data_IF_316798046412
#
_entry.id   IF_316798046412
#
_cell.length_a   1.000
_cell.length_b   1.000
_cell.length_c   1.000
_cell.angle_alpha   90.00
_cell.angle_beta   90.00
_cell.angle_gamma   90.00
#
_symmetry.space_group_name_H-M   'P 1'
#
loop_
_entity.id
_entity.type
_entity.pdbx_description
1 polymer ?
#
# COMPACT_ATOMS: atom_id res chain seq x y z
N UNK A 1 26.53 31.15 -18.02
CA UNK A 1 25.04 32.30 -18.09
C UNK A 1 24.09 30.64 -19.05
N UNK A 2 24.74 30.01 -20.00
CA UNK A 2 25.18 29.12 -21.34
C UNK A 2 24.58 27.40 -20.56
N UNK A 3 25.57 27.24 -19.54
CA UNK A 3 25.68 26.04 -18.87
C UNK A 3 24.58 25.74 -17.94
N UNK A 4 23.60 26.80 -17.32
CA UNK A 4 22.68 26.80 -16.28
C UNK A 4 21.66 26.35 -17.17
N UNK A 5 21.11 27.06 -18.15
CA UNK A 5 20.23 27.47 -19.20
C UNK A 5 20.11 25.76 -19.71
N UNK A 6 21.19 25.41 -20.16
CA UNK A 6 20.97 23.66 -20.56
C UNK A 6 20.63 22.35 -19.56
N UNK A 7 21.23 22.91 -18.08
CA UNK A 7 20.86 22.33 -16.89
C UNK A 7 19.57 22.69 -16.65
N UNK A 8 18.91 23.45 -16.78
CA UNK A 8 17.21 23.56 -16.61
C UNK A 8 16.52 23.08 -17.62
N UNK A 9 16.78 22.80 -18.37
CA UNK A 9 16.11 22.15 -20.08
C UNK A 9 16.43 21.09 -19.68
N UNK A 10 17.16 20.19 -19.64
CA UNK A 10 17.21 18.84 -19.20
C UNK A 10 16.73 18.56 -18.19
N UNK A 11 16.76 18.99 -16.93
CA UNK A 11 15.80 18.73 -15.72
C UNK A 11 14.23 18.71 -16.62
N UNK A 12 13.83 20.09 -16.72
CA UNK A 12 12.12 20.06 -17.53
C UNK A 12 11.82 18.71 -18.40
N UNK A 13 13.02 18.41 -19.42
CA UNK A 13 12.63 17.09 -20.17
C UNK A 13 12.87 16.15 -19.42
N UNK A 14 13.59 16.12 -18.79
CA UNK A 14 13.20 14.62 -17.64
C UNK A 14 11.99 14.83 -17.05
N UNK A 15 11.05 15.63 -16.11
CA UNK A 15 10.06 15.66 -15.94
C UNK A 15 9.04 15.20 -16.97
N UNK A 16 8.84 16.41 -18.03
CA UNK A 16 8.05 16.01 -19.20
C UNK A 16 8.36 14.34 -19.24
N UNK A 17 9.08 13.51 -19.44
CA UNK A 17 9.07 12.18 -19.70
C UNK A 17 8.73 11.55 -18.50
N UNK A 18 8.33 11.89 -16.90
CA UNK A 18 7.90 11.32 -16.19
C UNK A 18 6.30 11.72 -16.05
N UNK A 19 5.84 12.86 -17.28
CA UNK A 19 4.54 12.83 -16.49
C UNK A 19 3.96 12.34 -17.47
N UNK A 20 4.86 12.12 -18.91
CA UNK A 20 4.42 11.14 -19.79
C UNK A 20 4.24 9.35 -19.57
N UNK A 21 4.92 9.23 -18.30
CA UNK A 21 5.49 8.25 -17.84
C UNK A 21 3.76 7.76 -17.01
N UNK A 22 3.88 8.99 -16.44
CA UNK A 22 2.74 8.72 -15.37
C UNK A 22 1.46 8.68 -15.95
N UNK A 23 1.11 9.40 -17.42
CA UNK A 23 -0.33 9.26 -18.10
C UNK A 23 -0.13 7.87 -18.30
N UNK A 24 0.66 7.16 -19.11
CA UNK A 24 0.67 5.80 -19.34
C UNK A 24 0.25 4.44 -18.49
N UNK A 25 1.29 4.74 -17.34
CA UNK A 25 0.71 3.78 -16.09
C UNK A 25 -0.34 4.26 -15.25
N UNK A 26 -1.06 5.81 -15.73
CA UNK A 26 -2.22 5.28 -14.87
C UNK A 26 -3.70 4.89 -16.09
N UNK A 27 -3.46 4.91 -17.57
CA UNK A 27 -3.77 3.51 -18.51
C UNK A 27 -3.89 2.34 -17.89
N UNK A 28 -2.86 2.20 -17.60
CA UNK A 28 -2.26 0.44 -17.26
C UNK A 28 -3.16 0.36 -16.56
N UNK A 29 -3.12 0.84 -15.13
CA UNK A 29 -3.92 0.68 -14.07
C UNK A 29 -5.09 1.04 -13.85
N UNK A 30 -5.72 1.49 -15.25
CA UNK A 30 -7.38 1.78 -14.99
C UNK A 30 -8.09 0.41 -16.06
N UNK A 31 -7.08 -0.08 -16.63
CA UNK A 31 -7.71 -0.83 -17.72
C UNK A 31 -7.52 -2.47 -16.38
N UNK A 32 -6.25 -2.61 -15.78
CA UNK A 32 -6.72 -3.70 -14.82
C UNK A 32 -7.58 -3.10 -14.28
N UNK A 33 -7.91 -2.42 -13.43
CA UNK A 33 -8.74 -2.07 -12.45
C UNK A 33 -10.35 -2.03 -12.90
N UNK A 34 -10.70 -1.74 -13.91
CA UNK A 34 -11.74 -1.84 -14.20
C UNK A 34 -12.44 -3.27 -15.50
N UNK A 35 -11.06 -4.21 -15.28
CA UNK A 35 -11.16 -5.59 -15.99
C UNK A 35 -11.29 -5.97 -14.69
N UNK A 36 -10.72 -5.93 -13.25
CA UNK A 36 -10.62 -6.58 -12.12
C UNK A 36 -12.15 -6.48 -11.60
N UNK A 37 -12.89 -4.75 -11.67
CA UNK A 37 -14.31 -4.54 -10.87
C UNK A 37 -15.35 -5.24 -12.16
N UNK A 38 -15.27 -5.18 -13.55
CA UNK A 38 -16.17 -6.11 -14.18
C UNK A 38 -15.67 -7.19 -13.67
N UNK A 39 -15.11 -7.81 -13.01
CA UNK A 39 -15.01 -9.61 -13.10
C UNK A 39 -15.52 -9.65 -11.58
N UNK A 40 -15.58 -8.49 -10.57
CA UNK A 40 -15.63 -8.95 -9.31
C UNK A 40 -17.62 -8.64 -9.26
N UNK A 41 -18.32 -7.91 -10.17
CA UNK A 41 -19.64 -7.97 -10.50
C UNK A 41 -20.20 -8.69 -10.99
N UNK A 42 -19.78 -8.68 -12.45
CA UNK A 42 -20.29 -9.53 -13.42
C UNK A 42 -19.98 -10.85 -13.40
N UNK A 43 -18.69 -11.92 -13.22
CA UNK A 43 -18.43 -12.69 -13.56
C UNK A 43 -18.34 -13.41 -12.19
N UNK A 44 -17.84 -12.74 -11.02
CA UNK A 44 -17.29 -13.75 -9.54
C UNK A 44 -18.81 -14.48 -9.17
N UNK A 45 -20.08 -13.20 -8.88
CA UNK A 45 -21.34 -14.08 -8.53
C UNK A 45 -21.55 -15.07 -9.25
N UNK A 46 -21.46 -15.81 -10.25
CA UNK A 46 -22.17 -16.57 -10.91
C UNK A 46 -20.90 -17.96 -10.11
N UNK A 47 -20.11 -17.42 -10.29
CA UNK A 47 -18.77 -18.45 -9.99
C UNK A 47 -18.90 -18.85 -8.09
N UNK A 48 -19.39 -17.72 -7.46
CA UNK A 48 -19.99 -17.89 -6.03
C UNK A 48 -20.15 -19.24 -5.41
N UNK A 49 -21.16 -19.91 -5.81
CA UNK A 49 -21.54 -21.43 -5.46
C UNK A 49 -20.51 -22.32 -5.50
N UNK A 50 -19.56 -22.17 -6.89
CA UNK A 50 -18.20 -22.97 -6.71
C UNK A 50 -16.93 -23.02 -5.93
N UNK A 51 -17.17 -21.35 -5.83
CA UNK A 51 -15.61 -20.83 -5.45
C UNK A 51 -15.61 -19.88 -4.05
N UNK A 52 -16.70 -19.85 -2.90
CA UNK A 52 -16.40 -18.91 -1.71
C UNK A 52 -15.77 -18.73 -1.20
N UNK A 53 -15.13 -17.55 -1.43
CA UNK A 53 -13.80 -16.93 -1.25
C UNK A 53 -14.71 -15.82 -0.06
N UNK A 54 -14.83 -15.91 1.21
CA UNK A 54 -14.92 -15.21 2.20
C UNK A 54 -14.75 -14.65 3.29
N UNK A 55 -14.09 -13.69 3.47
CA UNK A 55 -13.63 -13.41 5.09
C UNK A 55 -14.82 -12.22 6.11
N UNK A 56 -15.28 -13.26 6.67
CA UNK A 56 -16.20 -12.22 7.61
C UNK A 56 -15.69 -11.48 9.07
N UNK A 57 -15.84 -10.07 8.31
CA UNK A 57 -15.40 -9.16 9.79
C UNK A 57 -16.10 -9.02 10.78
N UNK A 58 -15.40 -8.61 11.85
CA UNK A 58 -16.19 -9.61 13.15
C UNK A 58 -15.38 -7.67 13.74
N UNK A 59 -16.61 -7.89 15.10
CA UNK A 59 -15.87 -7.28 16.20
C UNK A 59 -15.23 -8.03 17.43
N UNK A 60 -14.87 -7.73 18.28
CA UNK A 60 -14.73 -8.09 19.59
C UNK A 60 -14.99 -7.71 20.88
N UNK A 61 -15.48 -7.49 21.83
CA UNK A 61 -16.26 -7.38 23.15
C UNK A 61 -16.11 -7.99 24.69
N UNK A 62 -16.26 -7.68 25.81
CA UNK A 62 -16.34 -8.06 26.52
C UNK A 62 -17.85 -8.05 27.05
N UNK A 63 -18.03 -9.18 27.33
CA UNK A 63 -19.36 -9.16 27.80
C UNK A 63 -19.26 -10.11 29.18
N UNK A 64 -20.28 -9.62 30.10
CA UNK A 64 -20.31 -9.73 31.34
C UNK A 64 -21.39 -11.37 31.45
N UNK A 65 -20.91 -12.46 31.92
CA UNK A 65 -21.95 -13.47 31.53
C UNK A 65 -22.50 -14.38 33.26
N UNK A 66 -23.87 -13.69 34.02
CA UNK A 66 -23.89 -14.00 35.17
C UNK A 66 -23.56 -15.40 35.45
N UNK A 67 -23.26 -15.61 36.32
CA UNK A 67 -23.08 -16.77 37.32
C UNK A 67 -24.60 -17.56 37.54
N UNK A 68 -24.79 -18.66 36.85
CA UNK A 68 -26.30 -19.54 37.46
C UNK A 68 -26.17 -19.72 39.22
N UNK A 69 -26.00 -19.46 39.64
CA UNK A 69 -25.77 -19.60 41.11
C UNK A 69 -26.54 -18.54 41.34
N UNK A 70 -26.63 -17.02 40.40
CA UNK A 70 -27.29 -15.97 40.51
C UNK A 70 -26.31 -15.30 41.52
N UNK A 71 -24.64 -15.52 42.03
CA UNK A 71 -24.12 -15.06 42.81
C UNK A 71 -22.50 -14.53 41.79
N UNK A 72 -22.17 -13.35 41.35
CA UNK A 72 -21.35 -13.05 40.47
C UNK A 72 -21.11 -12.98 39.31
N UNK A 73 -20.12 -13.28 38.61
CA UNK A 73 -20.01 -13.27 37.26
C UNK A 73 -18.90 -13.76 36.21
N UNK A 74 -18.68 -13.51 35.12
CA UNK A 74 -17.28 -13.75 34.34
C UNK A 74 -17.77 -12.55 33.31
N UNK A 75 -16.25 -12.01 33.11
CA UNK A 75 -15.87 -11.27 31.75
C UNK A 75 -15.70 -12.24 30.59
N UNK A 76 -16.35 -12.53 30.07
CA UNK A 76 -15.64 -13.57 29.07
C UNK A 76 -15.55 -12.52 27.17
N UNK A 77 -14.55 -12.87 26.92
CA UNK A 77 -14.54 -12.61 25.00
C UNK A 77 -15.36 -13.01 24.15
N UNK A 78 -16.31 -12.32 24.01
CA UNK A 78 -17.33 -12.70 22.80
C UNK A 78 -17.26 -12.02 21.37
N UNK A 79 -17.53 -12.65 20.54
CA UNK A 79 -16.89 -11.80 19.11
C UNK A 79 -18.68 -11.29 18.41
N UNK A 80 -19.00 -10.62 17.90
CA UNK A 80 -19.98 -10.02 17.17
C UNK A 80 -20.14 -11.18 15.96
N UNK A 81 -21.79 -10.96 15.50
CA UNK A 81 -22.10 -11.62 14.64
C UNK A 81 -21.17 -10.58 13.18
N UNK A 82 -21.03 -11.46 11.91
CA UNK A 82 -20.33 -11.11 10.77
C UNK A 82 -20.77 -9.77 10.54
N UNK A 83 -20.27 -8.55 10.95
CA UNK A 83 -20.57 -7.34 10.37
C UNK A 83 -20.74 -7.13 8.44
N UNK A 84 -19.75 -7.68 7.74
CA UNK A 84 -19.71 -7.83 6.95
C UNK A 84 -19.02 -8.80 6.79
N UNK A 85 -18.82 -8.97 4.62
CA UNK A 85 -18.14 -9.69 4.50
C UNK A 85 -16.76 -9.05 3.64
N UNK A 86 -15.67 -9.01 3.96
CA UNK A 86 -14.75 -8.13 2.84
C UNK A 86 -14.59 -8.55 1.30
N UNK A 87 -14.79 -7.37 1.20
CA UNK A 87 -14.82 -7.06 -0.63
C UNK A 87 -13.59 -7.26 -1.53
N UNK A 88 -12.94 -8.73 -1.66
CA UNK A 88 -11.56 -8.82 -1.88
C UNK A 88 -11.28 -8.34 -2.99
N UNK A 89 -12.45 -8.86 -4.08
CA UNK A 89 -12.21 -7.82 -5.64
C UNK A 89 -12.40 -7.00 -6.27
N UNK A 90 -13.52 -5.93 -5.34
CA UNK A 90 -13.46 -4.96 -5.27
C UNK A 90 -12.87 -4.03 -4.51
N UNK A 91 -11.93 -4.46 -3.30
CA UNK A 91 -11.16 -3.58 -3.04
C UNK A 91 -9.58 -3.65 -3.58
N UNK A 92 -9.50 -4.61 -4.36
CA UNK A 92 -8.43 -4.97 -5.31
C UNK A 92 -8.46 -4.42 -6.51
N UNK A 93 -9.67 -4.00 -7.01
CA UNK A 93 -10.07 -3.25 -8.04
C UNK A 93 -9.96 -1.86 -7.86
N UNK A 94 -10.26 -1.46 -6.60
CA UNK A 94 -10.69 -0.13 -6.28
C UNK A 94 -8.85 0.33 -5.64
N UNK A 95 -7.66 -0.09 -5.38
CA UNK A 95 -6.19 0.23 -5.43
C UNK A 95 -5.83 0.44 -6.66
N UNK A 96 -6.29 -0.35 -8.25
CA UNK A 96 -5.74 0.22 -8.83
C UNK A 96 -6.32 1.08 -9.76
N UNK A 97 -7.61 1.44 -9.51
CA UNK A 97 -8.79 2.44 -9.99
C UNK A 97 -7.97 3.43 -9.31
N UNK A 98 -7.95 3.43 -7.94
CA UNK A 98 -7.19 4.99 -7.36
C UNK A 98 -5.54 5.75 -7.65
N UNK A 99 -4.95 5.00 -7.62
CA UNK A 99 -3.38 4.78 -8.31
C UNK A 99 -4.18 5.35 -10.03
N UNK A 100 -4.69 5.05 -10.31
CA UNK A 100 -5.17 5.45 -12.40
C UNK A 100 -5.57 7.02 -11.79
N UNK A 101 -6.79 7.57 -11.25
CA UNK A 101 -6.92 8.27 -10.49
C UNK A 101 -5.50 9.37 -10.16
N UNK A 102 -4.70 9.17 -9.38
CA UNK A 102 -3.49 10.04 -9.03
C UNK A 102 -2.14 10.41 -9.92
N UNK A 103 -2.48 9.14 -11.03
CA UNK A 103 -1.45 9.43 -12.13
C UNK A 103 -2.31 9.97 -13.12
N UNK A 104 -3.61 10.13 -13.61
CA UNK A 104 -4.22 11.27 -14.23
C UNK A 104 -4.22 12.77 -13.84
N UNK A 105 -4.40 12.64 -12.36
CA UNK A 105 -4.41 14.08 -11.47
C UNK A 105 -2.77 14.59 -11.92
N UNK A 106 -1.64 14.32 -11.54
CA UNK A 106 -0.42 14.46 -11.88
C UNK A 106 -0.10 14.45 -13.19
N UNK A 107 -0.76 14.05 -14.25
CA UNK A 107 -0.69 14.32 -15.90
C UNK A 107 -1.06 15.27 -16.58
N UNK A 108 -2.46 15.87 -15.65
CA UNK A 108 -3.53 16.94 -16.55
C UNK A 108 -3.53 18.34 -15.66
N UNK A 109 -4.72 17.77 -14.29
CA UNK A 109 -4.84 19.11 -13.94
C UNK A 109 -3.70 19.54 -13.35
N UNK A 110 -3.15 18.64 -12.25
CA UNK A 110 -1.78 18.89 -11.34
C UNK A 110 -0.68 19.15 -12.00
N UNK A 111 -0.81 19.23 -13.25
CA UNK A 111 0.72 18.94 -13.91
C UNK A 111 1.93 19.87 -13.72
N UNK A 112 1.66 20.77 -13.26
CA UNK A 112 2.23 22.61 -12.94
C UNK A 112 2.82 22.17 -11.47
N UNK A 113 1.66 21.77 -10.56
CA UNK A 113 2.13 21.87 -9.22
C UNK A 113 3.06 20.64 -8.76
N UNK A 114 3.17 19.59 -10.03
CA UNK A 114 3.83 18.20 -9.67
C UNK A 114 5.04 18.43 -10.71
N UNK A 115 5.06 19.30 -11.60
CA UNK A 115 6.95 19.95 -12.13
C UNK A 115 7.28 20.44 -11.13
N UNK A 116 6.60 21.32 -9.77
CA UNK A 116 7.44 22.49 -9.30
C UNK A 116 7.53 21.80 -8.18
N UNK A 117 7.26 20.72 -7.87
CA UNK A 117 7.24 20.00 -6.85
C UNK A 117 8.81 19.06 -6.65
N UNK A 118 8.18 18.15 -8.31
CA UNK A 118 9.57 17.46 -8.29
C UNK A 118 10.88 18.26 -8.46
N UNK A 119 11.11 19.51 -8.78
CA UNK A 119 12.42 20.46 -9.03
C UNK A 119 12.44 21.05 -7.59
N UNK A 120 11.78 20.51 -6.00
CA UNK A 120 12.05 21.29 -4.57
C UNK A 120 12.24 19.17 -4.77
N UNK A 121 12.35 18.57 -5.07
CA UNK A 121 12.84 17.24 -4.57
C UNK A 121 11.19 16.09 -3.99
N UNK A 122 10.44 16.90 -4.09
CA UNK A 122 9.00 16.61 -3.46
C UNK A 122 7.69 16.12 -4.49
N UNK A 123 6.96 14.66 -3.48
CA UNK A 123 6.05 14.28 -4.78
C UNK A 123 5.06 13.88 -3.91
N UNK A 124 3.92 15.06 -3.35
CA UNK A 124 2.68 15.21 -2.78
C UNK A 124 2.11 13.90 -2.47
N UNK A 125 1.60 14.17 -4.49
CA UNK A 125 0.72 13.37 -5.00
C UNK A 125 0.76 11.43 -4.47
N UNK A 126 2.02 11.24 -4.74
CA UNK A 126 2.61 9.48 -4.64
C UNK A 126 2.34 9.67 -3.09
N UNK A 127 2.72 10.57 -2.08
CA UNK A 127 2.34 9.67 -0.78
C UNK A 127 0.97 9.61 -0.23
N UNK A 128 0.18 10.13 -0.57
CA UNK A 128 -1.17 10.46 -0.37
C UNK A 128 -1.64 9.54 -0.93
N UNK A 129 -1.37 8.90 -2.45
CA UNK A 129 -1.83 7.84 -3.34
C UNK A 129 -1.60 6.38 -2.54
N UNK A 130 -0.34 6.14 -1.84
CA UNK A 130 0.33 5.22 -1.25
C UNK A 130 -0.27 5.30 0.31
N UNK A 131 -0.41 6.11 0.66
CA UNK A 131 -0.96 6.29 1.97
C UNK A 131 -2.59 5.79 2.15
N UNK A 132 -3.35 5.90 0.99
CA UNK A 132 -4.66 5.18 0.62
C UNK A 132 -4.46 4.03 0.50
N UNK A 133 -4.07 3.62 -1.24
CA UNK A 133 -3.99 2.36 -2.13
C UNK A 133 -3.47 1.55 -1.28
N UNK A 134 -2.23 1.43 -0.63
CA UNK A 134 -1.35 0.37 0.03
C UNK A 134 -1.62 0.04 1.50
N UNK A 135 -2.93 1.02 2.34
CA UNK A 135 -3.29 0.39 3.20
C UNK A 135 -4.36 -0.10 3.02
N UNK A 136 -5.13 -0.44 1.35
CA UNK A 136 -6.37 -1.41 1.02
C UNK A 136 -5.33 -2.52 1.20
N UNK A 137 -4.63 -2.41 0.56
CA UNK A 137 -3.44 -3.87 0.11
C UNK A 137 -3.22 -4.18 1.15
N UNK A 138 -2.59 -4.03 2.35
CA UNK A 138 -2.22 -4.47 3.51
C UNK A 138 -3.34 -5.18 4.35
N UNK A 139 -4.55 -4.63 4.10
CA UNK A 139 -6.15 -4.93 5.09
C UNK A 139 -5.90 -6.42 3.90
N UNK A 140 -6.51 -6.52 2.66
CA UNK A 140 -6.12 -7.34 2.36
C UNK A 140 -5.17 -8.80 2.15
N UNK A 141 -3.90 -8.51 2.51
CA UNK A 141 -2.82 -9.74 2.76
C UNK A 141 -3.10 -9.77 4.52
N UNK A 142 -3.15 -8.86 5.24
CA UNK A 142 -3.98 -9.42 6.84
C UNK A 142 -4.85 -9.67 6.97
N UNK A 143 -6.00 -10.30 5.66
CA UNK A 143 -7.14 -10.53 6.15
C UNK A 143 -7.04 -12.44 5.70
N UNK A 144 -5.99 -12.79 4.74
CA UNK A 144 -5.76 -13.88 4.09
C UNK A 144 -5.09 -14.53 5.29
N UNK A 145 -4.20 -13.69 6.63
CA UNK A 145 -3.80 -14.48 7.06
C UNK A 145 -4.29 -14.67 8.75
N UNK A 146 -5.90 -14.81 8.79
CA UNK A 146 -7.08 -14.53 9.50
C UNK A 146 -7.13 -13.19 10.51
N UNK A 147 -6.84 -12.05 10.34
CA UNK A 147 -7.42 -11.15 10.84
C UNK A 147 -8.55 -10.90 10.55
N UNK A 148 -9.60 -10.60 11.55
CA UNK A 148 -11.05 -10.54 11.38
C UNK A 148 -11.98 -9.20 11.39
N UNK A 149 -11.15 -8.74 12.78
CA UNK A 149 -11.55 -7.92 14.10
C UNK A 149 -11.30 -6.78 13.25
N UNK A 150 -12.63 -5.72 13.33
CA UNK A 150 -12.93 -4.66 12.75
C UNK A 150 -11.75 -3.28 12.86
N UNK A 151 -11.41 -3.30 14.33
CA UNK A 151 -10.53 -2.39 14.79
C UNK A 151 -8.96 -3.18 14.44
N UNK A 152 -8.42 -4.00 14.72
CA UNK A 152 -7.07 -4.27 14.35
C UNK A 152 -6.31 -3.78 12.27
N UNK A 153 -8.08 -4.24 11.08
CA UNK A 153 -7.98 -3.73 10.58
C UNK A 153 -7.86 -2.24 10.23
N UNK A 154 -8.73 -1.39 11.14
CA UNK A 154 -8.62 0.02 11.18
C UNK A 154 -6.99 0.35 11.86
N UNK A 155 -6.74 -0.37 12.82
CA UNK A 155 -5.28 -0.02 13.31
C UNK A 155 -4.15 -0.20 11.78
N UNK A 156 -4.25 -1.49 11.35
CA UNK A 156 -3.62 -1.98 10.61
C UNK A 156 -3.38 -0.29 9.08
N UNK A 157 -4.16 -0.16 8.60
CA UNK A 157 -4.74 0.75 7.81
C UNK A 157 -4.18 2.24 8.28
N UNK A 158 -4.09 2.47 9.32
CA UNK A 158 -3.81 3.69 9.96
C UNK A 158 -2.11 3.65 10.22
N UNK A 159 -1.38 2.89 10.47
CA UNK A 159 -0.34 2.63 10.58
C UNK A 159 0.12 2.39 9.36
N UNK A 160 0.00 1.32 8.81
CA UNK A 160 0.43 2.05 7.10
C UNK A 160 0.23 3.20 6.17
N UNK A 161 -0.73 3.85 6.38
CA UNK A 161 -1.13 5.56 6.07
C UNK A 161 0.18 6.33 6.81
N UNK A 162 -0.16 6.27 8.07
CA UNK A 162 0.80 7.29 9.12
C UNK A 162 2.25 6.77 8.30
N UNK A 163 3.16 5.08 8.01
CA UNK A 163 3.96 5.57 7.50
C UNK A 163 4.38 6.09 6.34
N UNK A 164 3.38 6.33 5.00
CA UNK A 164 3.52 6.59 3.72
C UNK A 164 3.85 8.41 4.40
N UNK A 165 2.88 8.78 5.18
CA UNK A 165 2.67 10.14 5.56
C UNK A 165 4.20 10.97 6.25
N UNK A 166 4.73 9.58 6.88
CA UNK A 166 6.52 10.31 7.26
C UNK A 166 7.35 9.93 5.72
N UNK A 167 7.13 9.05 5.01
CA UNK A 167 7.72 9.28 3.52
C UNK A 167 7.58 10.75 2.94
N UNK A 168 5.92 11.44 3.10
CA UNK A 168 6.50 12.98 2.56
C UNK A 168 7.29 13.73 3.91
N UNK A 169 6.99 13.67 5.40
CA UNK A 169 7.55 14.23 6.07
C UNK A 169 9.33 14.11 5.50
N UNK A 170 9.70 13.04 4.89
CA UNK A 170 10.93 12.90 4.53
C UNK A 170 11.71 13.53 3.57
N UNK A 171 10.51 13.76 2.64
CA UNK A 171 10.56 14.53 1.92
C UNK A 171 10.86 16.22 2.07
N UNK A 172 9.96 16.61 2.35
CA UNK A 172 9.28 17.96 2.81
C UNK A 172 10.55 18.48 4.14
N UNK A 173 10.96 17.51 4.50
CA UNK A 173 12.15 18.27 5.72
C UNK A 173 13.79 18.05 5.42
N UNK A 174 13.95 17.72 3.69
CA UNK A 174 14.92 17.74 3.35
C UNK A 174 15.09 18.26 2.15
N UNK A 175 13.98 18.64 1.85
CA UNK A 175 13.69 19.35 0.79
C UNK A 175 14.58 20.73 0.65
N UNK A 176 15.18 21.71 -0.41
CA UNK A 176 15.80 22.84 -0.71
C UNK A 176 17.08 22.72 0.12
N UNK A 177 17.48 21.82 0.97
CA UNK A 177 18.94 21.52 1.47
C UNK A 177 19.72 21.51 0.29
N UNK A 178 21.10 22.51 0.78
CA UNK A 178 22.21 21.82 0.10
C UNK A 178 23.22 20.33 0.97
N UNK A 179 22.68 19.56 -0.29
CA UNK A 179 23.25 17.71 0.19
C UNK A 179 24.11 17.96 0.65
N UNK A 180 25.27 18.64 -0.10
CA UNK A 180 27.18 19.14 0.20
C UNK A 180 27.41 19.73 1.69
N UNK A 181 26.04 20.23 2.15
CA UNK A 181 26.40 21.56 3.33
C UNK A 181 25.73 21.08 4.47
N UNK A 182 24.47 20.21 4.24
CA UNK A 182 23.56 19.64 5.05
C UNK A 182 23.12 18.57 5.80
N UNK A 183 23.29 18.10 6.41
CA UNK A 183 22.98 16.61 6.83
C UNK A 183 21.38 16.14 6.65
N UNK A 184 21.32 14.99 6.16
CA UNK A 184 19.87 14.13 6.10
C UNK A 184 19.03 13.99 6.90
N UNK A 185 18.01 14.68 7.27
CA UNK A 185 17.57 14.33 8.70
C UNK A 185 17.10 12.94 8.40
N UNK A 186 16.81 11.44 9.05
CA UNK A 186 16.58 10.59 9.14
C UNK A 186 15.28 10.03 9.80
N UNK A 187 14.86 10.94 11.09
CA UNK A 187 13.94 11.08 11.20
C UNK A 187 12.55 10.27 10.71
N UNK A 188 12.17 10.69 9.94
CA UNK A 188 11.02 10.45 9.28
C UNK A 188 11.26 9.23 8.53
N UNK A 189 12.29 8.63 8.09
CA UNK A 189 12.32 7.79 8.12
C UNK A 189 12.52 6.39 9.21
N UNK A 190 12.88 6.91 9.95
CA UNK A 190 13.22 5.98 10.97
C UNK A 190 11.75 5.41 11.68
N UNK A 191 11.11 6.68 11.95
CA UNK A 191 9.25 6.63 12.31
C UNK A 191 8.40 5.89 11.71
N UNK A 192 8.56 6.29 10.27
CA UNK A 192 8.02 5.66 9.06
C UNK A 192 8.26 3.87 9.25
N UNK A 193 9.31 3.69 9.28
CA UNK A 193 9.89 2.73 9.23
C UNK A 193 9.34 1.54 10.69
N UNK A 194 9.09 2.05 11.54
CA UNK A 194 8.43 1.44 12.85
C UNK A 194 7.09 1.71 12.52
N UNK A 195 6.14 2.31 12.13
CA UNK A 195 4.84 1.97 11.85
C UNK A 195 4.76 1.16 10.34
N UNK A 196 5.61 0.95 9.53
CA UNK A 196 5.70 0.27 8.43
C UNK A 196 5.97 -1.08 9.16
N UNK A 197 6.72 -2.06 10.27
CA UNK A 197 6.88 -2.75 10.42
C UNK A 197 5.54 -3.16 11.37
N UNK A 198 4.74 -2.18 12.09
CA UNK A 198 3.60 -2.94 12.62
C UNK A 198 2.30 -3.60 12.10
N UNK A 199 1.83 -3.59 10.98
CA UNK A 199 1.38 -4.13 10.21
C UNK A 199 1.61 -6.04 10.02
N UNK A 200 3.08 -5.90 10.14
CA UNK A 200 3.80 -7.19 9.63
C UNK A 200 4.06 -8.14 10.91
N UNK A 201 4.53 -7.23 11.65
CA UNK A 201 4.06 -7.86 13.02
C UNK A 201 2.69 -8.42 13.40
N UNK A 202 1.16 -7.72 13.33
CA UNK A 202 -0.46 -8.19 13.55
C UNK A 202 -0.09 -9.49 12.60
N UNK A 203 0.43 -9.47 11.59
CA UNK A 203 0.28 -10.20 10.38
C UNK A 203 1.25 -11.98 11.37
N UNK A 204 2.56 -11.76 11.66
CA UNK A 204 3.44 -12.76 12.45
C UNK A 204 2.54 -13.38 13.49
N UNK A 205 2.04 -12.31 14.38
CA UNK A 205 1.12 -12.86 15.60
C UNK A 205 0.66 -14.01 15.35
N UNK A 206 -0.70 -13.31 14.37
CA UNK A 206 -1.45 -14.37 13.85
C UNK A 206 -1.44 -15.64 13.21
N UNK A 207 -0.33 -15.53 12.42
CA UNK A 207 0.45 -17.17 11.82
C UNK A 207 1.16 -17.87 13.22
N UNK A 208 1.54 -16.87 14.21
CA UNK A 208 2.02 -17.87 15.14
C UNK A 208 1.02 -18.19 16.37
N UNK A 209 -0.06 -17.66 16.41
CA UNK A 209 -1.08 -18.05 16.95
C UNK A 209 -1.96 -19.24 16.55
N UNK A 210 -1.70 -19.93 15.04
CA UNK A 210 -2.50 -20.60 14.09
C UNK A 210 -2.12 -21.95 14.25
N UNK A 211 -3.04 -22.99 14.94
CA UNK A 211 -2.67 -23.94 15.11
C UNK A 211 -2.98 -25.24 14.26
N UNK A 212 -3.19 -24.93 13.00
CA UNK A 212 -3.08 -25.50 11.40
C UNK A 212 -2.53 -24.87 10.77
N UNK A 213 -1.07 -24.02 11.08
CA UNK A 213 -0.14 -23.58 10.17
C UNK A 213 -0.04 -24.53 9.29
N UNK A 214 -0.01 -25.77 9.16
CA UNK A 214 0.47 -26.56 8.09
C UNK A 214 -0.85 -26.57 7.16
N UNK A 215 -1.56 -26.08 7.19
CA UNK A 215 -2.78 -26.35 6.31
C UNK A 215 -2.94 -25.13 5.26
N UNK A 216 -2.25 -24.31 5.82
CA UNK A 216 -2.39 -22.98 5.50
C UNK A 216 -1.79 -23.25 3.48
N UNK A 217 -2.48 -23.22 2.65
CA UNK A 217 -1.99 -23.14 1.13
C UNK A 217 -0.82 -22.85 0.71
N UNK A 218 -0.25 -23.34 0.12
CA UNK A 218 1.38 -22.75 -0.70
C UNK A 218 1.45 -21.82 -0.98
N UNK A 219 0.26 -21.22 -1.56
CA UNK A 219 0.24 -20.04 -2.36
C UNK A 219 0.13 -18.53 -1.48
N UNK A 220 -0.69 -18.95 -0.67
CA UNK A 220 -0.65 -18.15 0.32
C UNK A 220 0.57 -17.03 1.03
N UNK A 221 1.43 -18.35 1.45
CA UNK A 221 2.77 -18.18 1.90
C UNK A 221 3.66 -17.03 0.74
N UNK A 222 3.43 -17.59 -0.66
CA UNK A 222 3.51 -17.27 -1.73
C UNK A 222 3.16 -15.77 -1.83
N UNK A 223 2.10 -15.33 -1.92
CA UNK A 223 1.86 -13.81 -1.27
C UNK A 223 2.52 -13.10 -0.23
N UNK A 224 2.28 -14.13 0.79
CA UNK A 224 3.57 -12.79 1.83
C UNK A 224 4.89 -12.60 1.37
N UNK A 225 5.64 -13.20 0.99
CA UNK A 225 6.99 -13.74 0.56
C UNK A 225 6.90 -12.61 -0.57
N UNK A 226 5.94 -12.91 -1.29
CA UNK A 226 6.32 -11.93 -2.57
C UNK A 226 5.92 -9.92 -1.65
N UNK A 227 5.15 -9.96 -1.05
CA UNK A 227 4.62 -8.81 -0.55
C UNK A 227 5.57 -8.00 0.43
N UNK A 228 5.82 -8.86 1.09
CA UNK A 228 7.07 -8.78 2.02
C UNK A 228 8.25 -7.98 1.27
N UNK A 229 8.63 -8.59 0.54
CA UNK A 229 9.39 -8.38 -0.32
C UNK A 229 9.25 -6.84 -0.89
N UNK A 230 7.92 -7.11 -1.85
CA UNK A 230 7.36 -5.96 -2.70
C UNK A 230 7.41 -4.06 -2.10
N UNK A 231 6.52 -4.45 -0.75
CA UNK A 231 6.91 -3.42 0.20
C UNK A 231 7.88 -3.04 0.77
N UNK A 232 8.73 -3.51 0.96
CA UNK A 232 10.30 -3.36 1.12
C UNK A 232 11.25 -2.64 0.50
N UNK A 233 10.89 -2.87 -1.05
CA UNK A 233 11.57 -1.85 -1.99
C UNK A 233 11.41 -0.88 -2.00
N UNK A 234 10.38 -0.10 -1.24
CA UNK A 234 9.93 1.27 -1.36
C UNK A 234 10.55 1.71 -0.33
N UNK A 235 10.93 1.96 0.91
CA UNK A 235 11.82 2.50 1.83
C UNK A 235 13.61 2.34 1.26
N UNK A 236 13.73 0.85 0.24
CA UNK A 236 14.96 0.62 -0.08
C UNK A 236 15.65 1.45 -0.76
N UNK A 237 13.99 1.94 -2.49
CA UNK A 237 14.54 2.96 -3.00
C UNK A 237 14.75 4.60 -2.49
N UNK A 238 13.67 4.66 -1.30
CA UNK A 238 14.38 5.77 -0.58
C UNK A 238 15.35 6.25 0.08
N UNK A 239 15.92 5.30 0.47
CA UNK A 239 17.37 5.16 1.01
C UNK A 239 18.58 4.92 0.17
N UNK A 240 18.31 4.77 -0.76
CA UNK A 240 19.35 4.55 -1.88
C UNK A 240 19.65 5.97 -2.68
N UNK A 241 18.39 7.06 -2.76
CA UNK A 241 17.98 8.06 -2.87
C UNK A 241 18.92 9.24 -2.13
N UNK A 242 18.16 8.79 -0.69
CA UNK A 242 18.82 10.12 0.26
C UNK A 242 20.19 9.59 0.13
N UNK A 243 20.89 8.52 0.59
CA UNK A 243 22.19 8.24 0.77
C UNK A 243 23.29 8.29 -0.64
N UNK A 244 22.40 8.91 -2.52
CA UNK A 244 23.10 9.21 -3.90
C UNK A 244 23.48 8.14 -3.85
N UNK A 245 23.25 6.88 -3.87
CA UNK A 245 23.86 5.56 -4.23
C UNK A 245 23.59 5.86 -6.13
N UNK A 246 25.30 5.82 -6.89
CA UNK A 246 24.92 5.37 -8.16
C UNK A 246 23.60 6.22 -8.94
N UNK A 247 22.56 5.58 -9.54
CA UNK A 247 21.84 6.76 -10.48
C UNK A 247 20.85 7.29 -9.36
N UNK A 248 20.43 7.24 -8.08
CA UNK A 248 19.94 7.61 -7.38
C UNK A 248 19.97 8.57 -6.48
N UNK A 249 21.38 9.37 -6.76
CA UNK A 249 21.58 10.54 -6.96
C UNK A 249 20.66 11.76 -7.57
N UNK A 250 20.52 11.14 -8.72
CA UNK A 250 19.23 11.70 -9.63
C UNK A 250 17.72 11.82 -8.82
N UNK A 251 17.08 12.71 -7.93
CA UNK A 251 16.12 12.76 -7.84
C UNK A 251 15.27 12.03 -8.65
N UNK A 252 15.06 12.23 -9.70
CA UNK A 252 14.01 12.16 -10.64
C UNK A 252 14.14 10.55 -11.43
N UNK A 253 15.35 10.09 -10.96
CA UNK A 253 15.51 8.62 -11.13
C UNK A 253 15.01 7.92 -10.26
N UNK A 254 14.94 7.97 -9.07
CA UNK A 254 14.02 7.58 -7.52
C UNK A 254 12.89 7.41 -7.96
N UNK A 255 11.91 8.93 -8.08
CA UNK A 255 10.95 9.18 -8.83
C UNK A 255 10.28 7.74 -10.04
N UNK A 256 11.05 7.78 -10.84
CA UNK A 256 10.69 6.63 -11.49
C UNK A 256 10.67 5.59 -10.93
N UNK A 257 11.55 5.03 -10.69
CA UNK A 257 11.58 3.76 -9.52
C UNK A 257 10.82 3.85 -8.60
N UNK A 258 9.93 4.59 -7.99
CA UNK A 258 8.63 4.49 -7.06
C UNK A 258 7.12 4.22 -8.36
N UNK A 259 7.11 4.77 -9.54
CA UNK A 259 6.25 4.60 -10.07
C UNK A 259 6.18 2.91 -10.81
N UNK A 260 7.38 2.15 -10.98
CA UNK A 260 7.65 1.08 -11.79
C UNK A 260 7.40 0.15 -10.47
N UNK A 261 7.87 0.00 -9.17
CA UNK A 261 7.73 -0.46 -8.45
C UNK A 261 6.01 -0.58 -7.52
N UNK A 262 5.52 0.45 -7.47
CA UNK A 262 4.16 0.68 -7.54
C UNK A 262 2.82 -0.31 -8.49
N UNK A 263 3.52 -0.12 -10.28
CA UNK A 263 2.62 -0.55 -11.19
C UNK A 263 3.28 -1.98 -10.96
N UNK A 264 4.38 -2.45 -10.36
CA UNK A 264 4.92 -4.38 -10.45
C UNK A 264 3.63 -4.56 -9.28
N UNK A 265 4.18 -3.96 -8.09
CA UNK A 265 3.63 -4.58 -6.92
C UNK A 265 2.21 -4.78 -6.80
N UNK A 266 1.30 -3.45 -7.40
CA UNK A 266 0.13 -3.87 -7.33
C UNK A 266 -0.32 -4.64 -8.65
N UNK A 267 0.38 -4.69 -10.00
CA UNK A 267 -0.05 -5.81 -10.69
C UNK A 267 0.02 -7.39 -10.33
N UNK A 268 1.51 -7.86 -9.78
CA UNK A 268 1.36 -8.77 -8.70
C UNK A 268 0.75 -9.14 -7.91
N UNK A 269 -0.50 -8.35 -6.79
CA UNK A 269 -1.24 -8.23 -5.83
C UNK A 269 -2.45 -8.67 -6.90
N UNK A 270 -2.90 -7.89 -7.59
CA UNK A 270 -3.92 -8.07 -8.12
C UNK A 270 -4.15 -9.47 -9.08
N UNK A 271 -3.50 -9.87 -9.46
CA UNK A 271 -3.54 -11.09 -9.84
C UNK A 271 -3.22 -12.59 -8.69
N UNK A 272 -2.34 -12.22 -8.03
CA UNK A 272 -2.49 -13.21 -7.00
C UNK A 272 -3.92 -13.48 -6.06
N UNK A 273 -4.10 -12.08 -5.73
CA UNK A 273 -5.77 -12.05 -5.23
C UNK A 273 -6.25 -12.99 -5.99
N UNK A 274 -6.47 -13.07 -7.42
CA UNK A 274 -7.87 -13.05 -8.89
C UNK A 274 -7.52 -14.57 -8.82
N UNK A 275 -6.05 -15.22 -8.33
CA UNK A 275 -5.79 -16.54 -8.91
C UNK A 275 -6.59 -17.24 -7.13
N UNK A 276 -5.98 -16.37 -6.07
CA UNK A 276 -5.96 -17.33 -5.05
C UNK A 276 -7.51 -17.68 -4.51
N UNK A 277 -8.40 -16.54 -5.07
CA UNK A 277 -10.35 -16.59 -5.04
C UNK A 277 -10.71 -18.47 -5.48
N UNK A 278 -9.48 -19.00 -6.63
CA UNK A 278 -10.01 -19.66 -7.33
C UNK A 278 -9.11 -20.81 -6.83
N UNK A 279 -8.57 -21.12 -5.47
CA UNK A 279 -8.07 -22.13 -5.14
C UNK A 279 -8.99 -22.79 -3.90
N UNK A 280 -9.16 -24.29 -4.14
CA UNK A 280 -10.20 -25.03 -3.20
C UNK A 280 -9.59 -24.80 -2.07
#
# INVERSE_FOLDING_TARGET
MEKGVKQELNVDLKIDKLISFNKKMGFVHLVQGLLMMAFALFVYPNLSDTFDFSVGVVGNYLEFVPDPSGVGGDLMLTTTDVLFNLPFLELTASFLLLSALFHFLIAFPNKNKYREGLKKGINVYRWYEYALSSSIMIVLISALFGVRDVAVFALIALANAGMNLFGLDMELLNSGKDKTKNKTNWLPFIFGSILGLAPWVAIAFYIGVNPNIDQVPGFVWGILATYFVAFNTFPVNMWLQYKGVGKFKDYLYGERGYIVLSLVAKTILTWLVLFGVFQP
#
